data_IF_202394015591
#
_entry.id   IF_202394015591
#
_cell.length_a   1.000
_cell.length_b   1.000
_cell.length_c   1.000
_cell.angle_alpha   90.00
_cell.angle_beta   90.00
_cell.angle_gamma   90.00
#
_symmetry.space_group_name_H-M   'P 1'
#
loop_
_entity.id
_entity.type
_entity.pdbx_description
1 polymer ?
#
# COMPACT_ATOMS: atom_id res chain seq x y z
N UNK A 1 -6.36 0.80 -12.13
CA UNK A 1 -5.42 0.24 -11.09
C UNK A 1 -5.92 -1.28 -10.57
N UNK A 2 -5.38 -1.44 -9.95
CA UNK A 2 -5.03 -2.85 -9.16
C UNK A 2 -6.18 -2.64 -8.29
N UNK A 3 -7.02 -3.61 -8.00
CA UNK A 3 -8.17 -3.77 -6.73
C UNK A 3 -7.81 -5.10 -5.95
N UNK A 4 -7.13 -5.68 -6.55
CA UNK A 4 -6.67 -6.88 -5.92
C UNK A 4 -5.57 -7.58 -5.96
N UNK A 5 -4.80 -8.30 -5.09
CA UNK A 5 -3.90 -8.84 -5.31
C UNK A 5 -3.43 -10.08 -4.79
N UNK A 6 -2.91 -11.51 -4.99
CA UNK A 6 -2.66 -12.88 -4.21
C UNK A 6 -0.77 -12.19 -4.37
N UNK A 7 -1.04 -12.56 -2.93
CA UNK A 7 0.55 -13.40 -2.93
C UNK A 7 0.37 -14.67 -2.34
N UNK A 8 1.58 -15.54 -2.80
CA UNK A 8 2.21 -17.15 -2.71
C UNK A 8 3.36 -17.51 -1.83
N UNK A 9 3.66 -17.73 -1.38
CA UNK A 9 5.02 -18.51 -1.02
C UNK A 9 5.41 -19.78 -1.53
N UNK A 10 6.05 -19.98 -2.14
CA UNK A 10 7.18 -21.15 -2.29
C UNK A 10 8.29 -21.33 -1.73
N UNK A 11 9.23 -20.65 -1.50
CA UNK A 11 10.14 -20.46 -0.55
C UNK A 11 10.41 -18.98 0.33
N UNK A 12 10.75 -19.84 1.36
CA UNK A 12 10.68 -18.35 2.63
C UNK A 12 12.36 -17.86 2.61
N UNK A 13 12.16 -16.54 3.14
CA UNK A 13 13.41 -16.08 3.18
C UNK A 13 13.56 -16.59 4.82
N UNK A 14 15.42 -17.07 5.15
CA UNK A 14 15.74 -17.46 6.02
C UNK A 14 15.31 -16.15 7.62
N UNK A 15 16.09 -15.52 6.94
CA UNK A 15 15.28 -14.42 8.06
C UNK A 15 14.46 -13.52 7.35
N UNK A 16 13.70 -12.47 8.39
CA UNK A 16 12.80 -11.47 8.47
C UNK A 16 11.86 -11.85 7.54
N UNK A 17 11.45 -11.07 6.42
CA UNK A 17 10.59 -11.41 5.16
C UNK A 17 9.06 -11.31 5.90
N UNK A 18 8.68 -10.77 6.69
CA UNK A 18 7.64 -10.50 7.63
C UNK A 18 6.81 -9.39 7.08
N UNK A 19 5.39 -9.57 6.73
CA UNK A 19 4.29 -8.95 6.05
C UNK A 19 3.63 -8.14 7.21
N UNK A 20 3.30 -6.94 6.89
CA UNK A 20 2.40 -6.14 7.61
C UNK A 20 1.70 -5.72 6.70
N UNK A 21 -0.10 -5.90 7.19
CA UNK A 21 -1.24 -5.66 6.78
C UNK A 21 -2.20 -4.83 7.41
N UNK A 22 -1.94 -2.99 6.61
CA UNK A 22 -3.32 -2.53 7.31
C UNK A 22 -4.51 -2.15 6.03
N UNK A 23 -5.72 -2.55 6.64
CA UNK A 23 -6.58 -1.83 6.17
C UNK A 23 -6.88 -0.46 5.42
N UNK A 24 -6.86 -0.22 4.45
CA UNK A 24 -7.17 0.98 4.08
C UNK A 24 -8.57 2.20 4.36
N UNK A 25 -9.63 1.34 4.87
CA UNK A 25 -10.75 2.06 5.15
C UNK A 25 -10.52 1.92 6.80
N UNK A 26 -10.16 1.12 7.36
CA UNK A 26 -9.36 1.05 8.67
C UNK A 26 -8.37 2.56 8.69
N UNK A 27 -7.02 3.00 7.45
CA UNK A 27 -6.47 4.00 8.02
C UNK A 27 -7.49 5.51 7.78
N UNK A 28 -8.29 5.24 6.73
CA UNK A 28 -9.09 6.39 5.99
C UNK A 28 -10.03 6.74 7.56
N UNK A 29 -10.55 6.07 8.40
CA UNK A 29 -11.24 6.21 9.72
C UNK A 29 -10.23 6.60 11.02
N UNK A 30 -9.05 6.44 10.90
CA UNK A 30 -8.33 7.09 12.25
C UNK A 30 -7.39 7.99 11.54
N UNK A 31 -7.06 8.18 10.17
CA UNK A 31 -7.15 9.66 9.99
C UNK A 31 -8.39 10.54 10.14
N UNK A 32 -9.66 10.41 9.54
CA UNK A 32 -10.47 11.75 9.47
C UNK A 32 -10.48 11.41 11.54
N UNK A 33 -10.85 10.57 12.12
CA UNK A 33 -10.66 10.64 13.97
C UNK A 33 -9.42 11.39 14.15
N UNK A 34 -8.19 12.09 13.49
CA UNK A 34 -7.27 12.66 14.18
C UNK A 34 -7.62 14.32 13.40
N UNK A 35 -8.18 14.34 12.30
CA UNK A 35 -8.15 15.30 11.17
C UNK A 35 -9.03 15.35 9.94
N UNK A 36 -10.90 15.71 10.32
CA UNK A 36 -11.40 15.44 8.77
C UNK A 36 -11.11 16.93 7.81
N UNK A 37 -10.62 17.91 7.99
CA UNK A 37 -9.52 18.66 7.36
C UNK A 37 -9.35 17.99 6.22
N UNK A 38 -7.92 17.57 7.15
CA UNK A 38 -6.82 17.18 6.34
C UNK A 38 -7.72 15.58 5.46
N UNK A 39 -7.78 14.61 5.96
CA UNK A 39 -8.92 13.72 5.65
C UNK A 39 -9.33 14.01 3.94
N UNK A 40 -10.17 15.05 4.18
CA UNK A 40 -11.23 15.71 2.95
C UNK A 40 -10.31 16.51 1.92
N UNK A 41 -8.77 16.71 2.02
CA UNK A 41 -7.71 16.86 1.35
C UNK A 41 -7.21 15.82 0.77
N UNK A 42 -6.90 14.79 1.07
CA UNK A 42 -6.70 13.22 0.75
C UNK A 42 -7.06 12.85 -0.62
N UNK A 43 -8.86 13.72 -0.99
CA UNK A 43 -9.22 13.42 -1.86
C UNK A 43 -9.23 14.42 -3.37
N UNK A 44 -8.22 15.35 -2.54
CA UNK A 44 -8.35 16.16 -4.05
C UNK A 44 -6.47 15.63 -4.84
N UNK A 45 -5.60 16.11 -5.55
CA UNK A 45 -4.75 16.01 -6.27
C UNK A 45 -4.16 16.27 -5.13
N UNK A 46 -3.39 15.09 -4.83
CA UNK A 46 -2.28 15.11 -3.30
C UNK A 46 -1.00 14.91 -4.01
N UNK A 47 -0.74 14.22 -5.02
CA UNK A 47 0.63 14.19 -5.37
C UNK A 47 0.83 13.59 -6.82
N UNK A 48 1.88 14.26 -7.70
CA UNK A 48 2.14 14.25 -9.12
C UNK A 48 3.00 12.83 -9.43
N UNK A 49 2.54 11.79 -10.26
CA UNK A 49 3.65 11.10 -11.18
C UNK A 49 4.01 11.62 -12.36
N UNK A 50 5.55 11.96 -11.77
CA UNK A 50 6.19 12.48 -13.27
C UNK A 50 6.23 11.86 -14.43
N UNK A 51 6.28 12.34 -15.59
CA UNK A 51 6.45 12.07 -16.91
C UNK A 51 7.80 11.64 -17.00
N UNK A 52 7.43 10.09 -17.53
CA UNK A 52 9.05 9.31 -17.79
C UNK A 52 8.99 8.31 -19.31
N UNK A 53 9.88 9.57 -20.44
CA UNK A 53 9.56 9.39 -21.64
C UNK A 53 10.01 7.72 -22.24
N UNK A 54 10.91 7.13 -21.39
CA UNK A 54 11.82 5.58 -21.62
C UNK A 54 10.45 4.80 -21.52
N UNK A 55 9.26 5.36 -20.52
CA UNK A 55 7.88 4.07 -20.31
C UNK A 55 6.91 4.70 -21.26
N UNK A 56 7.36 5.98 -21.89
CA UNK A 56 5.82 6.78 -22.31
C UNK A 56 4.48 6.63 -21.56
N UNK A 57 5.12 7.02 -20.43
CA UNK A 57 4.62 7.62 -19.42
C UNK A 57 4.22 9.37 -19.08
N UNK A 58 2.57 9.57 -19.22
CA UNK A 58 2.55 10.99 -19.29
C UNK A 58 2.62 11.19 -17.57
N UNK A 59 2.57 12.43 -17.63
CA UNK A 59 2.34 12.93 -15.62
C UNK A 59 1.21 12.92 -15.76
N UNK A 60 0.98 12.72 -14.49
CA UNK A 60 -0.48 12.36 -13.69
C UNK A 60 -0.35 12.59 -12.36
N UNK A 61 -1.81 13.55 -12.19
CA UNK A 61 -1.75 14.16 -10.76
C UNK A 61 -2.82 13.08 -10.69
N UNK A 62 -2.82 12.96 -9.13
CA UNK A 62 -3.96 11.66 -8.43
C UNK A 62 -4.48 12.26 -7.09
N UNK A 63 -5.53 12.02 -6.23
CA UNK A 63 -5.71 11.63 -5.12
C UNK A 63 -5.06 10.67 -4.81
N UNK A 64 -4.81 10.46 -2.95
CA UNK A 64 -4.67 9.55 -2.20
C UNK A 64 -5.85 8.68 -2.03
N UNK A 65 -7.38 9.24 -1.47
CA UNK A 65 -8.32 8.40 -1.85
C UNK A 65 -9.16 8.87 -2.63
N UNK A 66 -9.68 8.07 -3.15
CA UNK A 66 -11.00 8.30 -3.90
C UNK A 66 -12.19 7.06 -3.56
N UNK A 67 -13.31 7.52 -4.31
CA UNK A 67 -13.80 6.29 -3.93
C UNK A 67 -14.77 5.73 -6.10
N UNK A 68 -15.08 4.25 -5.55
CA UNK A 68 -15.49 3.80 -7.25
C UNK A 68 -16.87 3.29 -6.28
N UNK A 69 -17.66 3.93 -7.14
CA UNK A 69 -19.14 3.55 -6.22
C UNK A 69 -19.17 3.61 -4.76
N UNK A 70 -19.75 2.75 -4.07
CA UNK A 70 -19.57 3.10 -2.73
C UNK A 70 -18.19 2.44 -1.76
N UNK A 71 -17.54 1.55 -2.76
CA UNK A 71 -16.09 1.53 -2.19
C UNK A 71 -15.21 2.27 -1.99
N UNK A 72 -14.53 2.64 -1.20
CA UNK A 72 -12.94 3.51 -1.05
C UNK A 72 -11.65 2.50 -1.45
N UNK A 73 -11.15 3.12 -2.44
CA UNK A 73 -9.72 3.05 -2.94
C UNK A 73 -8.88 4.10 -2.69
N UNK A 74 -7.88 3.45 -2.33
CA UNK A 74 -6.26 4.10 -1.95
C UNK A 74 -5.22 3.76 -2.81
N UNK A 75 -4.93 4.73 -2.92
CA UNK A 75 -3.33 4.86 -3.84
C UNK A 75 -2.30 5.57 -3.35
N UNK A 76 -1.49 4.87 -2.85
CA UNK A 76 -0.46 5.59 -1.66
C UNK A 76 0.78 4.51 -1.50
N UNK A 77 1.48 5.11 -1.61
CA UNK A 77 3.12 4.75 -1.33
C UNK A 77 4.26 5.40 -0.95
N UNK A 78 5.23 4.91 0.17
CA UNK A 78 6.05 5.38 1.08
C UNK A 78 7.34 5.62 -0.01
N UNK A 79 7.35 5.22 -1.17
CA UNK A 79 8.48 4.96 -1.86
C UNK A 79 8.66 6.17 -2.44
N UNK A 80 9.91 7.27 -2.18
CA UNK A 80 10.08 8.41 -2.47
C UNK A 80 10.62 8.54 -4.32
N UNK A 81 10.53 7.66 -4.47
CA UNK A 81 11.46 7.24 -6.04
C UNK A 81 9.92 7.56 -7.00
N UNK A 82 10.05 8.39 -7.86
CA UNK A 82 9.10 8.73 -8.94
C UNK A 82 7.25 9.38 -8.29
N UNK A 83 7.32 9.90 -7.12
CA UNK A 83 6.13 10.79 -6.61
C UNK A 83 6.40 11.99 -6.22
N UNK A 84 6.08 12.59 -6.35
CA UNK A 84 6.25 14.21 -6.07
C UNK A 84 4.98 14.84 -4.78
N UNK A 85 4.93 14.71 -3.93
CA UNK A 85 3.80 15.59 -3.64
C UNK A 85 3.45 17.29 -3.57
N UNK A 86 2.40 17.31 -3.32
CA UNK A 86 2.00 19.23 -3.96
C UNK A 86 2.02 19.38 -2.31
N UNK A 87 2.66 20.79 -1.91
CA UNK A 87 3.32 21.46 -1.11
C UNK A 87 1.96 21.37 0.33
N UNK A 88 1.00 22.06 -0.36
CA UNK A 88 -0.17 21.81 0.63
C UNK A 88 -0.92 20.85 1.15
N UNK A 89 -0.13 19.25 0.97
CA UNK A 89 -0.61 18.37 0.84
C UNK A 89 0.39 17.89 2.31
N UNK A 90 1.21 18.30 2.44
CA UNK A 90 2.54 17.75 3.59
C UNK A 90 2.27 17.19 4.47
N UNK A 91 1.55 18.09 5.80
CA UNK A 91 0.88 17.67 6.53
C UNK A 91 0.01 16.74 6.77
N UNK A 92 -0.63 16.75 5.71
CA UNK A 92 -2.24 15.60 5.26
C UNK A 92 -0.74 13.61 5.30
N UNK A 93 0.14 14.42 4.14
CA UNK A 93 0.92 13.06 4.16
C UNK A 93 1.61 12.99 5.11
N UNK A 94 1.96 13.47 5.99
CA UNK A 94 2.45 12.94 6.90
C UNK A 94 2.07 12.67 8.17
N UNK A 95 0.78 12.98 9.00
CA UNK A 95 -0.21 12.57 9.22
C UNK A 95 -0.69 11.29 8.78
N UNK A 96 -0.60 10.87 7.43
CA UNK A 96 -0.92 9.57 6.94
C UNK A 96 -0.55 8.56 7.72
N UNK A 97 1.37 8.84 7.19
CA UNK A 97 2.85 8.23 7.13
C UNK A 97 2.46 7.45 8.84
N UNK A 98 1.97 8.55 9.46
CA UNK A 98 2.05 8.22 11.18
C UNK A 98 1.31 7.54 11.57
N UNK A 99 0.08 7.65 11.10
CA UNK A 99 -1.35 6.53 11.30
C UNK A 99 -0.76 4.83 10.84
N UNK A 100 -0.17 5.26 9.32
CA UNK A 100 0.24 3.64 9.02
C UNK A 100 1.59 3.06 9.91
N UNK A 101 2.17 3.65 10.05
CA UNK A 101 3.25 2.89 11.26
C UNK A 101 3.17 2.83 12.58
N UNK A 102 2.53 3.84 13.31
CA UNK A 102 1.96 3.54 14.45
C UNK A 102 0.89 2.46 15.12
N UNK A 103 -0.20 2.27 13.93
CA UNK A 103 -1.44 1.73 14.21
C UNK A 103 -1.25 0.35 14.50
N UNK A 104 -0.08 -0.12 15.11
CA UNK A 104 0.10 -1.53 15.83
C UNK A 104 -1.11 -2.33 15.78
N UNK A 105 -2.16 -2.02 16.80
CA UNK A 105 -3.13 -2.61 17.06
C UNK A 105 -4.09 -3.16 16.06
N UNK A 106 -3.75 -2.61 14.46
CA UNK A 106 -4.94 -2.65 13.52
C UNK A 106 -3.75 -3.40 12.38
N UNK A 107 -2.73 -3.85 12.58
CA UNK A 107 -1.91 -3.85 11.98
C UNK A 107 -1.93 -5.67 12.17
N UNK A 108 -2.45 -6.92 10.92
CA UNK A 108 -1.93 -8.06 10.51
C UNK A 108 -0.49 -8.37 10.08
N UNK A 109 0.20 -9.01 11.23
CA UNK A 109 1.53 -9.29 10.97
C UNK A 109 1.68 -11.25 10.58
N UNK A 110 2.22 -10.98 9.55
CA UNK A 110 2.29 -12.47 9.07
C UNK A 110 3.46 -12.88 7.93
N UNK A 111 4.56 -13.78 8.35
CA UNK A 111 5.83 -14.21 7.92
C UNK A 111 5.01 -15.47 6.85
N UNK A 112 4.15 -15.55 5.91
CA UNK A 112 4.19 -16.37 5.00
C UNK A 112 5.28 -17.95 4.79
N UNK A 113 4.49 -18.93 5.72
CA UNK A 113 5.13 -20.19 5.91
C UNK A 113 4.96 -20.75 4.12
N UNK A 114 5.86 -21.93 3.34
CA UNK A 114 5.79 -22.39 1.77
C UNK A 114 5.01 -23.05 2.23
N UNK A 115 3.84 -22.45 0.69
CA UNK A 115 2.39 -23.06 0.82
C UNK A 115 1.71 -22.12 1.13
N UNK A 116 1.84 -21.40 1.97
CA UNK A 116 1.11 -19.89 2.47
C UNK A 116 0.94 -19.28 1.31
N UNK A 117 -0.39 -18.38 1.08
CA UNK A 117 -0.80 -17.10 0.68
C UNK A 117 -1.53 -16.20 1.50
N UNK A 118 -1.59 -15.60 1.03
CA UNK A 118 -2.26 -14.21 1.14
C UNK A 118 -3.36 -13.24 0.06
N UNK A 119 -4.39 -13.62 0.21
CA UNK A 119 -5.77 -12.72 -1.23
C UNK A 119 -5.84 -11.33 -0.08
N UNK A 120 -6.10 -9.89 -1.03
CA UNK A 120 -6.74 -9.30 -0.49
C UNK A 120 -7.14 -7.77 -1.68
N UNK A 121 -8.17 -7.22 -1.05
CA UNK A 121 -8.37 -6.09 -1.69
C UNK A 121 -7.38 -4.89 -1.79
N UNK A 122 -6.16 -4.67 -2.00
CA UNK A 122 -5.52 -3.52 -2.22
C UNK A 122 -5.61 -3.06 -0.83
N UNK A 123 -4.91 -3.74 0.35
CA UNK A 123 -4.81 -3.15 1.43
C UNK A 123 -3.49 -2.58 1.19
N UNK A 124 -2.52 -1.51 2.56
CA UNK A 124 -2.04 -1.16 2.73
C UNK A 124 -0.83 -2.23 2.84
N UNK A 125 0.25 -2.40 2.70
CA UNK A 125 1.32 -3.74 2.76
C UNK A 125 2.67 -3.18 2.79
N UNK A 126 3.49 -3.48 4.32
CA UNK A 126 4.72 -3.45 3.96
C UNK A 126 5.52 -4.69 4.21
N UNK A 127 6.50 -4.48 4.35
CA UNK A 127 7.59 -6.19 4.66
C UNK A 127 8.89 -5.65 5.25
N UNK A 128 8.85 -6.36 6.01
CA UNK A 128 10.81 -5.56 6.88
C UNK A 128 11.99 -6.61 5.49
N UNK A 129 12.62 -5.83 5.75
CA UNK A 129 14.10 -6.85 5.20
C UNK A 129 14.15 -8.14 5.52
N UNK A 130 15.20 -9.13 4.83
CA UNK A 130 15.52 -10.69 4.68
C UNK A 130 16.73 -10.93 3.95
N UNK A 131 17.01 -12.12 4.57
CA UNK A 131 17.80 -12.48 3.97
C UNK A 131 17.84 -13.56 3.45
N UNK A 132 18.46 -14.00 2.68
CA UNK A 132 18.42 -15.63 1.92
C UNK A 132 18.90 -16.60 2.57
N UNK A 133 19.28 -18.07 2.58
CA UNK A 133 20.54 -18.55 2.88
C UNK A 133 21.24 -19.19 1.70
N UNK A 134 22.90 -19.65 1.75
CA UNK A 134 23.63 -19.73 0.84
C UNK A 134 22.68 -21.10 -0.20
N UNK A 135 21.63 -21.90 -0.21
CA UNK A 135 21.10 -22.53 -1.11
C UNK A 135 20.09 -22.75 -1.25
N UNK A 136 19.05 -21.41 -0.74
CA UNK A 136 17.42 -21.10 -0.87
C UNK A 136 17.37 -20.13 -1.11
N UNK A 137 16.51 -19.23 -2.26
CA UNK A 137 16.33 -18.10 -2.39
C UNK A 137 14.67 -17.64 -2.29
N UNK A 138 14.35 -16.99 -1.08
CA UNK A 138 12.74 -16.66 -1.45
C UNK A 138 12.34 -16.36 -2.98
N UNK A 139 11.28 -16.97 -2.56
CA UNK A 139 10.71 -17.15 -3.81
C UNK A 139 8.89 -16.86 -3.73
N UNK A 140 8.48 -15.66 -4.01
CA UNK A 140 6.75 -15.77 -4.09
C UNK A 140 6.53 -15.81 -5.15
N UNK A 141 5.03 -16.09 -5.61
CA UNK A 141 4.49 -15.71 -6.53
C UNK A 141 3.50 -14.44 -6.14
N UNK A 142 3.31 -13.49 -7.14
CA UNK A 142 2.67 -12.38 -7.34
C UNK A 142 1.33 -12.13 -8.01
N UNK A 143 0.16 -12.24 -8.17
CA UNK A 143 -0.98 -11.68 -8.85
C UNK A 143 -1.79 -10.75 -8.68
N UNK A 144 -2.08 -9.84 -9.92
CA UNK A 144 -2.67 -8.99 -9.48
C UNK A 144 -3.72 -8.62 -10.66
N UNK A 145 -5.03 -8.64 -9.57
CA UNK A 145 -6.67 -7.95 -10.10
C UNK A 145 -6.90 -6.51 -10.51
N UNK A 146 -7.77 -6.55 -11.86
CA UNK A 146 -8.22 -5.68 -12.08
C UNK A 146 -9.87 -5.52 -10.89
N UNK A 147 -10.24 -6.62 -11.08
CA UNK A 147 -11.18 -6.78 -10.24
C UNK A 147 -10.96 -6.95 -9.08
N UNK A 148 -12.27 -6.64 -7.67
CA UNK A 148 -12.14 -7.09 -6.41
C UNK A 148 -12.18 -8.69 -6.35
N UNK A 149 -12.19 -9.19 -5.11
CA UNK A 149 -12.02 -9.91 -4.21
C UNK A 149 -13.88 -10.23 -3.68
N UNK A 150 -14.38 -10.86 -4.18
CA UNK A 150 -15.69 -10.72 -2.99
C UNK A 150 -15.90 -12.23 -2.71
N UNK A 151 -16.42 -12.07 -1.21
CA UNK A 151 -16.57 -13.29 -0.83
C UNK A 151 -18.16 -13.09 -0.42
#
# INVERSE_FOLDING_TARGET
SINSWLLFCLTQAEHGGTNKYLDHEIAYILFNLKSKKLGDLMFSDTYIIPENLATKRRKISNPVFMFFGQKLHMKFSMRKKNIIWNHDSLEAINLLKHIITDSSDYHVVKKLGEGEGVITNNVIHMRTAFTNSKNKNRLLYRLRSKKRVCI
#
